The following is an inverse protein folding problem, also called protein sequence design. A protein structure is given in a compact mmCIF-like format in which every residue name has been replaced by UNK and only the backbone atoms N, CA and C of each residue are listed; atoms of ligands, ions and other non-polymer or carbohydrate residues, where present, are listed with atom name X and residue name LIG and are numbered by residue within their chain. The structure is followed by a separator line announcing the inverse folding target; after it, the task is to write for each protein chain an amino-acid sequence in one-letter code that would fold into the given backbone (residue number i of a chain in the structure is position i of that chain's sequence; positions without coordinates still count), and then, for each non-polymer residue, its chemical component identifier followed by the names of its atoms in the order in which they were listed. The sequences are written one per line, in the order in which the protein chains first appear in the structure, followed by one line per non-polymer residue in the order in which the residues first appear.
data_IF_020768587810
#
_entry.id   IF_020768587810
#
_cell.length_a   1.000
_cell.length_b   1.000
_cell.length_c   1.000
_cell.angle_alpha   90.00
_cell.angle_beta   90.00
_cell.angle_gamma   90.00
#
_symmetry.space_group_name_H-M   'P 1'
#
loop_
_entity.id
_entity.type
_entity.pdbx_description
1 polymer ?
#
# COMPACT_ATOMS: atom_id res chain seq x y z
N UNK A 1 -4.24 23.89 -34.00
CA UNK A 1 -5.02 22.95 -33.50
C UNK A 1 -4.39 21.97 -32.22
N UNK A 2 -5.05 21.12 -31.66
CA UNK A 2 -5.32 21.21 -29.91
C UNK A 2 -3.81 20.94 -28.98
N UNK A 3 -3.45 21.94 -28.16
CA UNK A 3 -2.73 21.29 -27.38
C UNK A 3 -3.38 20.37 -26.30
N UNK A 4 -2.87 19.09 -26.33
CA UNK A 4 -3.38 18.14 -25.64
C UNK A 4 -3.10 18.60 -24.40
N UNK A 5 -3.92 18.72 -23.49
CA UNK A 5 -3.67 18.91 -21.96
C UNK A 5 -3.21 17.73 -20.92
N UNK A 6 -1.99 17.72 -21.12
CA UNK A 6 -1.40 16.68 -20.15
C UNK A 6 -2.31 16.88 -18.84
N UNK A 7 -3.01 15.93 -18.36
CA UNK A 7 -2.85 15.68 -17.13
C UNK A 7 -2.60 15.57 -16.12
N UNK A 8 -1.66 16.52 -15.83
CA UNK A 8 -0.87 16.59 -14.45
C UNK A 8 -1.43 15.92 -13.55
N UNK A 9 -1.51 14.94 -13.01
CA UNK A 9 -2.32 14.53 -11.98
C UNK A 9 -0.99 14.26 -10.85
N UNK A 10 -0.82 15.34 -9.91
CA UNK A 10 0.01 15.62 -8.98
C UNK A 10 0.53 14.17 -8.32
N UNK A 11 1.53 13.83 -7.68
CA UNK A 11 1.80 12.27 -7.23
C UNK A 11 1.02 12.48 -5.82
N UNK A 12 0.47 11.61 -5.41
CA UNK A 12 -0.17 11.18 -4.38
C UNK A 12 0.14 10.28 -3.68
N UNK A 13 0.46 10.56 -1.99
CA UNK A 13 1.14 9.39 -1.11
C UNK A 13 0.05 8.78 -0.11
N UNK A 14 -0.02 7.76 0.60
CA UNK A 14 -0.72 7.38 1.26
C UNK A 14 0.07 6.07 2.18
N UNK A 15 -0.63 5.94 2.97
CA UNK A 15 -0.31 4.69 4.13
C UNK A 15 -1.20 3.50 4.67
N UNK A 16 -1.05 2.05 4.86
CA UNK A 16 -2.23 1.88 5.12
C UNK A 16 -1.49 0.84 6.31
N UNK A 17 -2.43 0.64 7.53
CA UNK A 17 -1.67 -0.05 8.60
C UNK A 17 -2.35 -1.37 9.16
N UNK A 18 -1.90 -2.68 8.51
CA UNK A 18 -2.65 -3.60 8.76
C UNK A 18 -1.84 -4.87 9.69
N UNK A 19 -3.12 -4.75 10.66
CA UNK A 19 -2.61 -6.30 12.34
C UNK A 19 -2.51 -7.41 11.31
N UNK A 20 -1.57 -7.88 10.83
CA UNK A 20 -1.74 -9.24 10.22
C UNK A 20 -1.57 -10.15 11.65
N UNK A 21 -2.92 -11.38 11.57
CA UNK A 21 -2.86 -12.19 12.67
C UNK A 21 -1.71 -13.26 12.04
N UNK A 22 -1.28 -13.84 13.13
CA UNK A 22 0.03 -15.00 12.49
C UNK A 22 -1.36 -16.31 12.49
N UNK A 23 -1.65 -16.22 11.39
CA UNK A 23 -2.54 -17.41 11.12
C UNK A 23 -2.25 -17.76 9.56
N UNK A 24 -2.72 -18.95 9.59
CA UNK A 24 -2.57 -19.85 8.04
C UNK A 24 -2.92 -18.93 6.81
N UNK A 25 -3.73 -17.71 7.40
CA UNK A 25 -4.66 -16.81 5.93
C UNK A 25 -3.68 -15.39 5.87
N UNK A 26 -2.78 -15.31 6.58
CA UNK A 26 -2.18 -13.90 6.60
C UNK A 26 -1.33 -13.31 4.99
N UNK A 27 -1.21 -15.00 3.98
CA UNK A 27 -1.19 -14.68 3.22
C UNK A 27 -2.13 -13.89 2.05
N UNK A 28 -2.78 -14.63 2.21
CA UNK A 28 -4.67 -14.56 1.63
C UNK A 28 -5.08 -12.92 1.69
N UNK A 29 -4.43 -12.44 3.32
CA UNK A 29 -5.23 -11.01 3.74
C UNK A 29 -4.42 -10.17 2.86
N UNK A 30 -3.27 -10.17 3.35
CA UNK A 30 -2.25 -9.46 2.09
C UNK A 30 -2.62 -9.46 0.78
N UNK A 31 -2.65 -10.34 0.07
CA UNK A 31 -2.67 -10.45 -1.30
C UNK A 31 -4.60 -9.72 -1.88
N UNK A 32 -5.11 -10.02 -0.83
CA UNK A 32 -6.26 -9.32 -1.50
C UNK A 32 -6.47 -8.20 -0.99
N UNK A 33 -5.84 -7.63 0.17
CA UNK A 33 -5.42 -6.10 0.26
C UNK A 33 -4.40 -5.21 -0.95
N UNK A 34 -3.39 -5.93 -1.64
CA UNK A 34 -2.90 -5.46 -2.41
C UNK A 34 -3.63 -5.32 -3.55
N UNK A 35 -4.46 -6.33 -4.30
CA UNK A 35 -5.14 -6.39 -5.17
C UNK A 35 -6.42 -5.11 -5.31
N UNK A 36 -6.81 -4.69 -4.18
CA UNK A 36 -8.01 -3.60 -3.98
C UNK A 36 -7.18 -2.44 -3.92
N UNK A 37 -5.91 -2.36 -3.67
CA UNK A 37 -5.39 -1.13 -3.86
C UNK A 37 -4.85 -0.70 -5.11
N UNK A 38 -3.78 -2.08 -5.67
CA UNK A 38 -3.96 -1.90 -7.23
C UNK A 38 -5.51 -1.82 -8.13
N UNK A 39 -6.22 -1.98 -7.54
CA UNK A 39 -7.57 -2.08 -8.58
C UNK A 39 -7.99 -0.40 -8.17
N UNK A 40 -8.00 0.13 -7.09
CA UNK A 40 -7.69 1.85 -6.80
C UNK A 40 -6.83 2.61 -7.41
N UNK A 41 -6.14 2.05 -8.18
CA UNK A 41 -4.70 3.10 -9.01
C UNK A 41 -3.87 3.01 -8.22
N UNK A 42 -3.97 2.60 -6.72
CA UNK A 42 -2.45 2.58 -6.31
C UNK A 42 -1.45 1.70 -6.29
N UNK A 43 0.01 2.27 -6.87
CA UNK A 43 1.42 1.34 -6.60
C UNK A 43 1.83 1.28 -5.04
N UNK A 44 2.03 0.00 -5.09
CA UNK A 44 2.92 0.09 -4.08
C UNK A 44 4.85 -0.11 -3.86
N UNK A 45 4.80 0.87 -2.75
CA UNK A 45 6.11 1.73 -2.55
C UNK A 45 6.97 1.31 -1.92
N UNK A 46 6.79 0.62 -0.75
CA UNK A 46 7.47 -0.26 -0.15
C UNK A 46 6.36 -0.76 1.18
N UNK A 47 6.83 -1.98 2.03
CA UNK A 47 6.43 -2.41 3.11
C UNK A 47 7.42 -2.02 4.40
N UNK A 48 7.31 -2.15 5.61
CA UNK A 48 7.68 -1.79 6.64
C UNK A 48 6.99 -2.68 7.97
N UNK A 49 7.69 -3.58 8.06
CA UNK A 49 7.23 -4.52 9.69
C UNK A 49 7.62 -3.72 10.88
N UNK A 50 6.70 -3.42 11.59
CA UNK A 50 6.49 -2.49 12.87
C UNK A 50 7.10 -4.23 13.89
N UNK A 51 8.12 -3.55 14.08
CA UNK A 51 8.32 -5.11 15.34
C UNK A 51 8.51 -4.26 16.38
N UNK A 52 7.68 -4.90 17.41
CA UNK A 52 7.40 -4.28 18.85
C UNK A 52 8.37 -5.23 19.85
N UNK A 53 9.65 -5.00 20.14
CA UNK A 53 10.21 -5.17 20.87
C UNK A 53 10.05 -6.16 22.00
N UNK A 54 8.91 -5.63 22.54
CA UNK A 54 8.38 -5.64 23.85
C UNK A 54 6.88 -6.01 23.76
N UNK A 55 6.28 -6.38 23.00
CA UNK A 55 4.72 -6.78 23.42
C UNK A 55 4.79 -8.38 22.15
N UNK A 56 4.01 -9.70 22.89
CA UNK A 56 4.03 -10.45 22.16
C UNK A 56 2.48 -10.79 21.25
N UNK A 57 2.43 -8.92 20.48
CA UNK A 57 1.19 -9.12 19.31
C UNK A 57 1.45 -9.00 18.11
N UNK A 58 1.02 -9.00 17.20
CA UNK A 58 1.11 -10.00 16.19
C UNK A 58 1.45 -8.77 14.96
N UNK A 59 2.42 -9.11 14.40
CA UNK A 59 3.12 -8.16 13.78
C UNK A 59 2.21 -6.81 12.55
N UNK A 60 2.45 -5.82 13.32
CA UNK A 60 2.00 -4.81 12.11
C UNK A 60 2.75 -4.44 11.34
N UNK A 61 2.42 -4.19 10.00
CA UNK A 61 2.76 -3.79 8.85
C UNK A 61 2.30 -3.10 8.22
N UNK A 62 3.28 -1.89 7.56
CA UNK A 62 2.87 -0.58 6.87
C UNK A 62 3.43 -0.83 5.52
N UNK A 63 2.22 -0.31 4.90
CA UNK A 63 2.76 -0.49 3.32
C UNK A 63 2.26 0.93 2.68
N UNK A 64 3.02 1.29 1.94
CA UNK A 64 3.18 2.36 1.44
C UNK A 64 2.68 2.97 -0.15
N UNK A 65 1.68 3.23 -0.53
CA UNK A 65 1.59 3.33 -1.48
C UNK A 65 1.71 5.29 -2.36
N UNK A 66 1.76 5.01 -3.45
CA UNK A 66 1.61 6.27 -4.44
C UNK A 66 0.50 6.24 -5.88
N UNK A 67 0.17 7.01 -5.95
CA UNK A 67 -0.64 7.15 -7.19
C UNK A 67 -0.58 8.63 -8.29
N UNK A 68 -0.54 8.26 -9.43
CA UNK A 68 -0.15 9.64 -10.16
C UNK A 68 1.16 9.14 -11.11
N UNK A 69 1.31 9.90 -11.79
CA UNK A 69 2.38 9.52 -12.89
C UNK A 69 4.00 9.97 -11.63
N UNK A 70 4.46 8.28 -12.56
CA UNK A 70 6.03 8.24 -12.44
C UNK A 70 6.62 9.04 -13.97
N UNK A 71 7.72 9.75 -13.47
CA UNK A 71 8.28 9.90 -14.58
C UNK A 71 9.04 8.56 -15.54
#
# INVERSE_FOLDING_TARGET
MASEGRIFMPKEYTFTTKHYPVNDLREFDLQSHLDQMAGDGWTLVCTQDLIYEDHQTAPQMIIFWSRGQTF
#
